data_IF_103032861190
#
_entry.id   IF_103032861190
#
_cell.length_a   1.000
_cell.length_b   1.000
_cell.length_c   1.000
_cell.angle_alpha   90.00
_cell.angle_beta   90.00
_cell.angle_gamma   90.00
#
_symmetry.space_group_name_H-M   'P 1'
#
loop_
_entity.id
_entity.type
_entity.pdbx_description
1 polymer ?
#
# COMPACT_ATOMS: atom_id res chain seq x y z
N UNK A 1 23.46 -1.41 -10.49
CA UNK A 1 21.36 -0.67 -10.46
C UNK A 1 21.62 0.08 -9.46
N UNK A 2 20.70 0.92 -10.02
CA UNK A 2 20.14 1.69 -8.62
C UNK A 2 18.99 1.20 -8.08
N UNK A 3 20.02 0.66 -6.86
CA UNK A 3 18.37 -0.08 -6.04
C UNK A 3 17.82 0.87 -5.10
N UNK A 4 17.47 2.00 -5.57
CA UNK A 4 16.92 3.07 -4.78
C UNK A 4 15.27 3.07 -5.74
N UNK A 5 14.39 3.10 -4.51
CA UNK A 5 12.72 2.86 -5.03
C UNK A 5 12.49 4.44 -4.09
N UNK A 6 11.44 5.40 -4.86
CA UNK A 6 11.07 6.56 -4.42
C UNK A 6 9.57 6.92 -5.19
N UNK A 7 8.35 6.76 -5.15
CA UNK A 7 7.02 6.99 -5.13
C UNK A 7 6.19 7.00 -4.17
N UNK A 8 5.31 8.05 -4.43
CA UNK A 8 4.66 8.85 -3.61
C UNK A 8 3.14 8.94 -4.97
N UNK A 9 1.94 9.02 -4.54
CA UNK A 9 0.45 9.17 -5.04
C UNK A 9 -0.64 9.48 -4.52
N UNK A 10 -1.76 10.32 -4.53
CA UNK A 10 -2.53 10.82 -4.15
C UNK A 10 -3.70 9.25 -4.68
N UNK A 11 -4.27 9.15 -3.98
CA UNK A 11 -5.01 8.07 -4.28
C UNK A 11 -6.97 8.54 -4.50
N UNK A 12 -6.81 9.32 -3.70
CA UNK A 12 -8.20 10.36 -3.63
C UNK A 12 -8.22 11.67 -3.39
N UNK A 13 -7.16 12.19 -4.33
CA UNK A 13 -7.15 13.52 -4.11
C UNK A 13 -8.14 14.58 -4.27
N UNK A 14 -9.06 14.50 -4.87
CA UNK A 14 -10.48 15.12 -4.59
C UNK A 14 -11.29 15.40 -3.53
N UNK A 15 -11.42 14.09 -2.43
CA UNK A 15 -12.18 14.12 -1.69
C UNK A 15 -11.61 14.90 -0.61
N UNK A 16 -12.44 15.97 0.34
CA UNK A 16 -12.01 17.01 1.40
C UNK A 16 -11.97 15.88 2.44
N UNK A 17 -13.03 14.48 2.89
CA UNK A 17 -13.16 13.91 3.85
C UNK A 17 -12.76 13.07 4.03
N UNK A 18 -11.84 12.32 3.06
CA UNK A 18 -11.32 11.30 2.91
C UNK A 18 -9.86 11.08 2.13
N UNK A 19 -9.27 12.17 2.27
CA UNK A 19 -7.53 12.12 0.89
C UNK A 19 -6.85 10.91 1.62
N UNK A 20 -6.51 10.24 0.69
CA UNK A 20 -5.98 9.15 0.64
C UNK A 20 -4.85 9.03 -0.09
N UNK A 21 -3.29 8.53 0.04
CA UNK A 21 -2.28 8.70 -0.35
C UNK A 21 -1.02 7.30 0.12
N UNK A 22 -0.41 7.34 -0.81
CA UNK A 22 0.79 6.23 -0.48
C UNK A 22 2.07 6.69 -0.64
N UNK A 23 2.99 6.47 0.23
CA UNK A 23 4.12 6.77 -0.34
C UNK A 23 5.64 5.16 -0.31
N UNK A 24 6.50 4.52 -1.12
CA UNK A 24 7.08 3.84 -1.27
C UNK A 24 8.79 4.43 -1.07
N UNK A 25 9.43 3.63 -0.09
CA UNK A 25 10.89 4.54 -0.47
C UNK A 25 11.49 2.87 -0.52
N UNK A 26 12.41 3.20 -0.86
CA UNK A 26 13.93 1.96 -0.36
C UNK A 26 15.27 2.83 -0.89
N UNK A 27 15.71 2.84 0.55
CA UNK A 27 16.77 3.38 0.36
C UNK A 27 18.28 2.62 -0.30
N UNK A 28 19.23 3.19 -0.19
CA UNK A 28 20.83 2.52 -0.69
C UNK A 28 20.86 1.71 0.04
N UNK A 29 21.27 2.22 1.44
CA UNK A 29 21.25 1.33 2.52
C UNK A 29 20.55 -0.05 2.79
N UNK A 30 19.64 -0.10 2.05
CA UNK A 30 19.33 -1.81 1.63
C UNK A 30 17.71 -1.18 2.68
N UNK A 31 16.97 -0.57 3.34
CA UNK A 31 16.20 -0.53 4.09
C UNK A 31 14.60 0.39 3.14
N UNK A 32 13.69 -0.22 3.83
CA UNK A 32 12.84 0.41 2.84
C UNK A 32 11.60 0.79 3.82
N UNK A 33 10.77 1.51 3.20
CA UNK A 33 9.38 2.23 3.90
C UNK A 33 8.61 2.20 2.85
N UNK A 34 7.08 1.51 3.23
CA UNK A 34 5.89 2.21 2.51
C UNK A 34 4.83 2.01 3.57
N UNK A 35 4.38 3.65 2.64
CA UNK A 35 3.10 3.86 3.90
C UNK A 35 1.95 4.12 2.87
N UNK A 36 0.97 4.05 3.10
CA UNK A 36 -0.46 4.52 3.22
C UNK A 36 -1.25 4.61 3.97
N UNK A 37 -1.75 6.18 4.19
CA UNK A 37 -2.22 6.56 4.53
C UNK A 37 -3.94 7.62 4.54
N UNK A 38 -4.66 7.78 5.19
CA UNK A 38 -5.93 8.93 4.74
C UNK A 38 -5.37 10.33 5.46
N UNK A 39 -6.67 11.31 5.90
CA UNK A 39 -6.45 12.14 6.47
C UNK A 39 -6.43 11.98 8.05
N UNK A 40 -6.65 10.61 8.50
CA UNK A 40 -7.07 10.87 9.61
C UNK A 40 -5.57 9.79 10.43
N UNK A 41 -5.25 8.92 9.96
CA UNK A 41 -4.33 7.38 9.89
C UNK A 41 -3.53 6.98 8.62
N UNK A 42 -2.88 6.18 9.39
CA UNK A 42 -1.98 5.28 8.09
C UNK A 42 -1.01 3.85 8.73
N UNK A 43 -1.17 3.09 7.89
CA UNK A 43 0.00 1.88 7.94
C UNK A 43 0.95 2.11 7.34
N UNK A 44 2.18 1.92 7.99
CA UNK A 44 3.57 2.24 7.45
C UNK A 44 4.26 0.35 8.04
N UNK A 45 4.55 -0.35 6.71
CA UNK A 45 5.96 -0.85 6.39
C UNK A 45 7.01 -0.69 6.03
N UNK A 46 7.84 -1.18 7.01
CA UNK A 46 9.12 -1.24 7.28
C UNK A 46 10.43 -2.49 7.60
N UNK A 47 11.62 -2.51 7.21
CA UNK A 47 12.68 -3.33 7.32
C UNK A 47 13.33 -3.04 6.27
N UNK A 48 13.90 -3.99 5.94
CA UNK A 48 15.38 -4.13 5.88
C UNK A 48 15.60 -5.16 4.37
N UNK A 49 16.75 -5.08 3.38
CA UNK A 49 16.48 -6.00 2.41
C UNK A 49 18.18 -6.39 1.73
N UNK A 50 18.72 -6.48 3.16
CA UNK A 50 20.38 -7.47 2.99
C UNK A 50 20.36 -8.90 2.85
N UNK A 51 19.29 -9.40 2.98
CA UNK A 51 19.79 -10.82 2.77
C UNK A 51 18.33 -11.25 2.02
N UNK A 52 18.41 -12.27 1.32
CA UNK A 52 17.63 -13.22 0.16
C UNK A 52 15.97 -13.13 0.94
N UNK A 53 16.23 -13.67 2.63
CA UNK A 53 15.24 -13.80 3.41
C UNK A 53 14.65 -12.30 4.02
N UNK A 54 15.43 -11.43 3.91
CA UNK A 54 14.82 -10.17 4.16
C UNK A 54 13.52 -9.48 2.84
N UNK A 55 14.50 -10.01 1.86
CA UNK A 55 13.45 -9.71 0.54
C UNK A 55 12.27 -10.80 0.31
N UNK A 56 12.36 -11.63 0.56
CA UNK A 56 11.23 -12.32 0.49
C UNK A 56 10.16 -12.26 1.41
N UNK A 57 10.44 -11.71 2.91
CA UNK A 57 9.71 -11.08 3.32
C UNK A 57 8.87 -10.25 2.90
N UNK A 58 9.04 -8.81 2.75
CA UNK A 58 9.53 -7.76 2.14
C UNK A 58 8.08 -7.79 1.13
N UNK A 59 8.41 -8.53 -0.04
CA UNK A 59 7.70 -9.26 -1.03
C UNK A 59 6.41 -9.96 -0.66
N UNK A 60 6.18 -11.13 0.44
CA UNK A 60 5.12 -11.52 0.93
C UNK A 60 4.42 -10.22 1.54
N UNK A 61 4.76 -9.57 2.52
CA UNK A 61 3.96 -8.64 3.04
C UNK A 61 3.73 -8.03 1.86
N UNK A 62 3.98 -7.42 1.06
CA UNK A 62 3.40 -6.68 -0.12
C UNK A 62 2.27 -7.44 -0.86
N UNK A 63 2.37 -8.40 -1.44
CA UNK A 63 1.70 -9.41 -1.96
C UNK A 63 0.37 -9.40 -0.76
N UNK A 64 0.67 -9.75 0.61
CA UNK A 64 -0.62 -9.85 1.57
C UNK A 64 -1.34 -8.55 1.38
N UNK A 65 -0.81 -7.59 1.68
CA UNK A 65 -1.16 -6.24 1.27
C UNK A 65 -2.60 -6.47 0.39
N UNK A 66 -1.91 -6.16 -1.09
CA UNK A 66 -2.73 -6.38 -2.37
C UNK A 66 -4.15 -7.23 -2.26
N UNK A 67 -3.85 -8.60 -1.69
CA UNK A 67 -4.62 -9.48 -1.68
C UNK A 67 -5.82 -9.14 -1.03
N UNK A 68 -5.28 -8.27 0.70
CA UNK A 68 -6.30 -8.01 1.40
C UNK A 68 -7.01 -6.90 0.72
N UNK A 69 -6.31 -5.96 -0.16
CA UNK A 69 -7.08 -4.84 -0.13
C UNK A 69 -8.06 -5.56 -1.84
N UNK A 70 -8.05 -6.16 -2.30
CA UNK A 70 -8.87 -6.98 -3.49
C UNK A 70 -9.95 -7.26 -2.88
N UNK A 71 -9.74 -8.04 -1.93
CA UNK A 71 -10.78 -8.80 -1.16
C UNK A 71 -11.60 -7.98 -0.62
N UNK A 72 -11.29 -6.58 -0.07
CA UNK A 72 -11.87 -5.76 0.65
C UNK A 72 -13.03 -4.99 -0.72
N UNK A 73 -11.77 -4.73 -1.57
CA UNK A 73 -12.81 -4.16 -2.57
C UNK A 73 -13.93 -4.44 -3.47
N UNK A 74 -13.70 -6.06 -3.50
CA UNK A 74 -14.76 -6.57 -3.87
C UNK A 74 -16.35 -6.78 -3.03
N UNK A 75 -15.80 -7.03 -1.62
CA UNK A 75 -17.22 -6.93 -0.72
C UNK A 75 -17.49 -5.55 -1.08
N UNK A 76 -17.05 -4.60 -1.03
CA UNK A 76 -17.74 -3.21 -0.99
C UNK A 76 -18.66 -3.13 -2.30
N UNK A 77 -18.43 -3.86 -3.72
CA UNK A 77 -18.60 -3.55 -4.72
C UNK A 77 -19.95 -4.57 -5.02
N UNK A 78 -19.79 -5.90 -4.14
CA UNK A 78 -20.78 -6.92 -4.76
C UNK A 78 -22.06 -6.64 -3.55
N UNK A 79 -22.09 -5.89 -2.29
CA UNK A 79 -22.93 -5.69 -0.95
C UNK A 79 -23.39 -4.35 -1.00
N UNK A 80 -22.77 -2.91 -1.45
CA UNK A 80 -23.44 -1.63 -1.98
C UNK A 80 -23.12 -1.42 -3.02
N UNK A 81 -22.54 -1.49 -3.91
CA UNK A 81 -22.70 -1.03 -5.48
C UNK A 81 -23.66 -1.87 -6.16
N UNK A 82 -23.14 -3.20 -5.82
CA UNK A 82 -24.40 -3.99 -7.26
C UNK A 82 -25.63 -3.93 -6.36
N UNK A 83 -26.00 -4.05 -5.09
CA UNK A 83 -27.07 -4.39 -4.63
C UNK A 83 -28.20 -2.91 -5.17
N UNK A 84 -27.76 -2.08 -5.21
CA UNK A 84 -28.57 -0.80 -5.80
C UNK A 84 -28.44 -0.68 -7.17
N UNK A 85 -28.51 -1.52 -7.59
CA UNK A 85 -28.19 -1.73 -9.22
C UNK A 85 -28.92 -2.46 -9.74
N UNK A 86 -29.55 -3.56 -8.82
CA UNK A 86 -30.66 -4.54 -9.15
C UNK A 86 -32.06 -4.44 -8.11
#
# INVERSE_FOLDING_TARGET
>A
MNNTYNKKAFLLPNSINSMAGYHGKVYETGEYRFRIHDCITGVCLRGNLNTPEDVTEAYNKAEALIEGLQGFKDFVFENFIKKENT
#
